data_IF_012546020437
#
_entry.id   IF_012546020437
#
_cell.length_a   1.000
_cell.length_b   1.000
_cell.length_c   1.000
_cell.angle_alpha   90.00
_cell.angle_beta   90.00
_cell.angle_gamma   90.00
#
_symmetry.space_group_name_H-M   'P 1'
#
loop_
_entity.id
_entity.type
_entity.pdbx_description
1 polymer ?
#
# COMPACT_ATOMS: atom_id res chain seq x y z
N UNK A 1 -6.56 5.20 -18.06
CA UNK A 1 -6.34 3.96 -17.38
C UNK A 1 -5.03 3.60 -18.06
N UNK A 2 -4.01 3.62 -17.56
CA UNK A 2 -2.71 2.46 -17.93
C UNK A 2 -2.58 1.28 -17.88
N UNK A 3 -1.78 0.41 -18.71
CA UNK A 3 -1.72 -1.32 -18.02
C UNK A 3 -1.70 -1.81 -16.47
N UNK A 4 -0.64 -0.82 -15.68
CA UNK A 4 -0.96 -1.03 -14.80
C UNK A 4 -2.23 -1.22 -13.78
N UNK A 5 -2.57 -0.19 -14.09
CA UNK A 5 -4.14 -0.03 -13.23
C UNK A 5 -5.26 -0.35 -13.71
N UNK A 6 -5.10 -1.47 -15.07
CA UNK A 6 -6.05 -2.72 -15.26
C UNK A 6 -5.33 -3.90 -14.52
N UNK A 7 -3.85 -4.07 -14.43
CA UNK A 7 -3.65 -5.35 -13.73
C UNK A 7 -4.04 -5.18 -12.38
N UNK A 8 -3.52 -3.92 -11.51
CA UNK A 8 -3.75 -3.90 -10.49
C UNK A 8 -5.63 -4.39 -9.85
N UNK A 9 -6.50 -4.03 -10.66
CA UNK A 9 -7.70 -3.77 -10.88
C UNK A 9 -8.33 -5.25 -11.27
N UNK A 10 -7.34 -5.98 -11.75
CA UNK A 10 -7.65 -7.54 -11.73
C UNK A 10 -7.64 -8.44 -10.96
N UNK A 11 -6.20 -8.12 -10.53
CA UNK A 11 -5.54 -8.56 -9.50
C UNK A 11 -7.05 -8.19 -7.90
N UNK A 12 -7.19 -7.74 -7.64
CA UNK A 12 -7.97 -6.63 -6.25
C UNK A 12 -9.41 -7.60 -6.70
N UNK A 13 -10.09 -8.42 -8.00
CA UNK A 13 -10.99 -8.49 -8.38
C UNK A 13 -11.21 -9.77 -8.40
N UNK A 14 -10.13 -10.83 -8.11
CA UNK A 14 -9.52 -12.23 -7.95
C UNK A 14 -9.05 -12.22 -6.07
N UNK A 15 -8.20 -11.54 -5.54
CA UNK A 15 -9.00 -11.56 -4.22
C UNK A 15 -9.90 -11.08 -3.42
N UNK A 16 -10.89 -10.60 -3.99
CA UNK A 16 -11.83 -10.04 -3.51
C UNK A 16 -13.20 -11.63 -3.66
N UNK A 17 -12.68 -12.11 -5.01
CA UNK A 17 -13.36 -13.22 -5.17
C UNK A 17 -13.16 -14.76 -4.40
N UNK A 18 -11.76 -14.89 -4.63
CA UNK A 18 -11.31 -15.98 -3.62
C UNK A 18 -11.58 -15.41 -2.35
N UNK A 19 -12.11 -14.19 -1.19
CA UNK A 19 -12.06 -14.47 0.20
C UNK A 19 -13.35 -14.87 -0.17
N UNK A 20 -14.45 -14.55 -1.13
CA UNK A 20 -15.11 -14.74 -0.95
C UNK A 20 -16.28 -16.62 -1.00
N UNK A 21 -15.08 -16.92 -2.21
CA UNK A 21 -15.51 -18.55 -1.97
C UNK A 21 -15.01 -19.36 -0.66
N UNK A 22 -13.66 -18.55 -0.35
CA UNK A 22 -13.39 -19.66 1.10
C UNK A 22 -14.30 -18.80 2.18
N UNK A 23 -15.68 -18.35 2.16
CA UNK A 23 -16.78 -17.98 2.90
C UNK A 23 -16.97 -16.69 3.89
N UNK A 24 -15.47 -15.94 3.72
CA UNK A 24 -15.17 -14.48 4.36
C UNK A 24 -16.40 -13.50 3.36
N UNK A 25 -17.16 -13.19 4.57
CA UNK A 25 -18.15 -12.31 4.56
C UNK A 25 -17.48 -10.90 4.00
N UNK A 26 -18.58 -9.97 3.19
CA UNK A 26 -18.26 -8.33 2.79
C UNK A 26 -16.80 -7.61 4.20
N UNK A 27 -17.58 -7.56 5.36
CA UNK A 27 -17.10 -7.16 5.87
C UNK A 27 -15.50 -7.41 6.45
N UNK A 28 -15.20 -8.61 6.75
CA UNK A 28 -14.24 -9.46 7.15
C UNK A 28 -13.36 -9.22 5.75
N UNK A 29 -13.93 -9.24 4.29
CA UNK A 29 -12.87 -9.63 3.27
C UNK A 29 -12.16 -7.60 3.32
N UNK A 30 -13.01 -6.47 3.70
CA UNK A 30 -13.14 -5.05 3.98
C UNK A 30 -11.89 -5.08 4.79
N UNK A 31 -11.86 -5.43 6.47
CA UNK A 31 -10.69 -5.22 7.13
C UNK A 31 -9.54 -6.20 6.84
N UNK A 32 -9.66 -6.98 5.91
CA UNK A 32 -8.21 -7.48 5.41
C UNK A 32 -8.04 -6.33 4.45
N UNK A 33 -8.48 -5.80 3.33
CA UNK A 33 -8.02 -4.69 2.38
C UNK A 33 -7.71 -3.64 3.82
N UNK A 34 -8.33 -3.38 4.47
CA UNK A 34 -7.99 -2.17 5.40
C UNK A 34 -6.67 -2.02 6.02
N UNK A 35 -6.36 -3.16 6.77
CA UNK A 35 -4.89 -3.98 7.08
C UNK A 35 -3.83 -4.05 5.90
N UNK A 36 -4.15 -4.54 5.10
CA UNK A 36 -2.96 -4.37 3.81
C UNK A 36 -2.64 -2.66 3.44
N UNK A 37 -3.77 -2.06 3.18
CA UNK A 37 -3.19 -0.81 2.86
C UNK A 37 -2.75 0.13 4.06
N UNK A 38 -3.06 -0.12 5.23
CA UNK A 38 -2.63 0.49 6.67
C UNK A 38 -1.10 -0.05 6.51
N UNK A 39 -0.83 -1.61 5.96
CA UNK A 39 0.55 -1.91 6.17
C UNK A 39 1.34 -0.91 4.58
N UNK A 40 0.79 -0.98 3.50
CA UNK A 40 1.19 -0.38 2.41
C UNK A 40 1.84 1.29 2.84
N UNK A 41 0.82 1.66 3.67
CA UNK A 41 0.99 2.77 3.71
C UNK A 41 2.53 3.27 5.10
N UNK A 42 2.36 2.00 5.61
CA UNK A 42 3.40 2.16 6.91
C UNK A 42 4.87 2.03 6.38
N UNK A 43 5.22 1.08 5.32
CA UNK A 43 5.82 0.58 4.48
C UNK A 43 6.51 1.85 3.54
N UNK A 44 5.77 2.81 2.90
CA UNK A 44 6.12 3.97 2.31
C UNK A 44 6.40 4.96 3.19
N UNK A 45 6.10 4.86 4.73
CA UNK A 45 6.27 6.00 5.48
C UNK A 45 7.73 6.05 5.66
N UNK A 46 8.01 4.43 6.23
CA UNK A 46 9.52 4.26 6.66
C UNK A 46 10.65 4.07 5.18
N UNK A 47 9.75 3.63 4.36
CA UNK A 47 10.96 4.15 3.06
C UNK A 47 11.44 5.65 3.06
N UNK A 48 10.41 6.37 3.13
CA UNK A 48 10.90 7.80 3.02
C UNK A 48 11.48 8.82 3.88
N UNK A 49 11.49 8.44 5.18
CA UNK A 49 11.70 8.40 6.51
C UNK A 49 13.47 7.83 5.72
N UNK A 50 13.59 6.87 5.35
CA UNK A 50 14.74 6.22 4.92
C UNK A 50 15.72 7.04 4.16
N UNK A 51 14.80 8.41 3.17
CA UNK A 51 15.37 8.84 2.36
C UNK A 51 15.80 10.03 2.58
N UNK A 52 15.10 10.48 3.89
CA UNK A 52 15.45 12.06 4.79
C UNK A 52 16.83 11.88 4.76
N UNK A 53 17.30 13.42 4.76
CA UNK A 53 18.79 13.90 5.39
C UNK A 53 18.57 14.08 6.97
N UNK A 54 19.30 14.16 7.74
CA UNK A 54 19.37 14.31 9.02
C UNK A 54 19.01 16.01 9.14
N UNK A 55 18.74 16.81 8.25
CA UNK A 55 17.88 18.46 8.02
C UNK A 55 17.10 18.04 8.27
N UNK A 56 16.30 17.44 6.52
CA UNK A 56 14.71 17.18 6.70
C UNK A 56 14.12 16.56 8.25
N UNK A 57 14.87 15.41 8.81
CA UNK A 57 14.42 14.79 10.07
C UNK A 57 13.83 15.99 11.06
N UNK A 58 15.35 16.60 10.94
CA UNK A 58 15.32 17.87 12.15
C UNK A 58 13.96 18.55 11.76
N UNK A 59 13.75 19.34 10.72
CA UNK A 59 12.46 19.79 10.40
C UNK A 59 11.28 19.24 10.45
N UNK A 60 11.51 18.29 10.24
CA UNK A 60 10.20 17.24 10.62
C UNK A 60 9.72 16.85 12.17
N UNK A 61 10.68 17.25 12.84
CA UNK A 61 10.71 17.18 14.55
C UNK A 61 9.82 18.49 15.37
N UNK A 62 10.60 19.48 14.46
CA UNK A 62 10.32 20.71 14.89
C UNK A 62 8.53 21.16 14.02
N UNK A 63 7.80 20.22 13.27
CA UNK A 63 6.45 20.54 12.97
C UNK A 63 5.01 20.19 14.28
N UNK A 64 4.47 21.13 14.20
CA UNK A 64 3.76 21.09 15.45
C UNK A 64 2.44 19.81 15.20
N UNK A 65 2.33 19.74 16.22
CA UNK A 65 1.18 17.81 15.47
C UNK A 65 -0.06 18.39 15.36
N UNK A 66 -0.53 19.27 14.90
CA UNK A 66 -1.73 19.32 13.64
C UNK A 66 -1.03 20.26 12.00
N UNK A 67 0.11 20.01 11.83
CA UNK A 67 0.88 19.86 10.73
C UNK A 67 0.13 18.33 9.49
N UNK A 68 -0.40 19.59 8.60
CA UNK A 68 -1.18 19.30 7.37
C UNK A 68 0.30 17.89 6.79
N UNK A 69 -0.82 17.17 5.80
CA UNK A 69 0.64 16.28 5.20
C UNK A 69 1.22 17.68 4.22
N UNK A 70 0.71 18.62 3.60
CA UNK A 70 1.19 19.22 2.78
C UNK A 70 2.58 19.88 3.48
N UNK A 71 2.24 20.50 4.57
CA UNK A 71 3.24 21.13 5.45
C UNK A 71 4.76 19.84 5.71
N UNK A 72 4.16 18.67 5.73
CA UNK A 72 5.16 17.46 5.72
C UNK A 72 6.08 17.15 4.77
N UNK A 73 5.08 17.01 3.49
CA UNK A 73 5.47 16.98 2.34
C UNK A 73 6.65 18.44 2.18
N UNK A 74 6.45 19.50 2.13
CA UNK A 74 7.41 20.36 1.60
C UNK A 74 8.43 20.07 2.61
N UNK A 75 8.19 19.77 4.00
CA UNK A 75 9.38 20.14 5.03
C UNK A 75 10.60 18.36 4.40
N UNK A 76 9.79 17.79 3.75
CA UNK A 76 10.54 16.24 3.80
C UNK A 76 11.22 16.83 1.93
N UNK A 77 10.66 17.59 1.29
CA UNK A 77 10.88 18.30 -0.24
C UNK A 77 10.99 17.27 -1.39
N UNK A 78 10.09 15.94 -0.76
CA UNK A 78 9.32 15.10 -1.84
C UNK A 78 7.96 15.36 -1.99
N UNK A 79 8.52 15.22 -3.87
CA UNK A 79 7.34 15.26 -4.68
C UNK A 79 6.31 14.50 -5.00
N UNK A 80 5.20 14.96 -4.86
CA UNK A 80 3.65 14.00 -5.09
C UNK A 80 4.55 12.72 -5.81
N UNK A 81 4.58 13.19 -6.99
CA UNK A 81 5.34 12.06 -7.78
C UNK A 81 6.23 10.45 -7.73
N UNK A 82 6.65 11.20 -6.47
CA UNK A 82 7.62 10.10 -5.60
C UNK A 82 6.85 9.40 -4.83
N UNK A 83 6.27 10.05 -4.01
CA UNK A 83 5.52 9.69 -3.19
C UNK A 83 4.73 8.47 -3.46
N UNK A 84 3.76 8.37 -4.66
CA UNK A 84 3.49 7.89 -5.93
C UNK A 84 3.73 6.58 -6.56
N UNK A 85 4.81 6.55 -6.68
CA UNK A 85 5.97 6.23 -7.04
C UNK A 85 6.19 4.99 -6.49
N UNK A 86 6.91 4.99 -4.99
CA UNK A 86 7.07 4.38 -4.17
C UNK A 86 5.57 3.34 -3.73
N UNK A 87 4.56 4.12 -3.23
CA UNK A 87 3.14 3.92 -3.07
C UNK A 87 2.94 2.83 -4.23
N UNK A 88 2.91 2.91 -5.73
CA UNK A 88 2.69 1.82 -6.62
C UNK A 88 3.58 0.91 -6.50
N UNK A 89 4.87 0.79 -6.38
CA UNK A 89 5.27 -0.17 -6.07
C UNK A 89 5.58 -1.29 -5.23
N UNK A 90 5.14 -0.76 -3.85
CA UNK A 90 4.88 -1.65 -1.97
C UNK A 90 3.35 -1.84 -2.58
N UNK A 91 2.62 -1.44 -3.15
CA UNK A 91 0.89 -2.49 -3.55
C UNK A 91 1.19 -3.22 -4.63
N UNK A 92 2.18 -2.86 -4.89
CA UNK A 92 2.49 -3.90 -6.56
C UNK A 92 3.23 -5.45 -6.26
N UNK A 93 4.36 -4.83 -4.74
CA UNK A 93 4.87 -6.04 -3.68
C UNK A 93 4.08 -6.34 -2.93
N UNK A 94 3.32 -6.17 -2.37
CA UNK A 94 2.08 -6.57 -1.32
C UNK A 94 1.26 -7.38 -2.20
N UNK A 95 0.56 -7.30 -3.67
CA UNK A 95 -0.21 -8.12 -4.09
C UNK A 95 0.55 -8.94 -4.61
N UNK A 96 1.64 -8.82 -5.32
CA UNK A 96 2.46 -10.14 -5.95
C UNK A 96 2.63 -11.15 -4.95
N UNK A 97 2.86 -11.32 -3.53
CA UNK A 97 2.93 -11.77 -2.09
C UNK A 97 2.39 -12.48 -2.24
N UNK A 98 0.43 -11.80 -2.65
CA UNK A 98 -0.79 -12.48 -2.23
C UNK A 98 -1.01 -13.53 -3.32
N UNK A 99 -0.66 -12.98 -4.22
CA UNK A 99 -1.20 -13.95 -5.65
C UNK A 99 -1.08 -15.19 -5.64
N UNK A 100 0.20 -15.88 -5.01
CA UNK A 100 0.91 -17.11 -4.70
C UNK A 100 -0.35 -17.77 -3.55
N UNK A 101 -0.71 -16.92 -2.32
CA UNK A 101 -1.33 -17.60 -1.21
C UNK A 101 -2.95 -17.42 -2.07
N UNK A 102 -3.77 -16.96 -3.33
CA UNK A 102 -4.78 -17.20 -3.87
C UNK A 102 -4.46 -18.36 -4.51
N UNK A 103 -3.31 -18.25 -5.89
CA UNK A 103 -3.32 -19.24 -6.42
C UNK A 103 -2.91 -20.90 -5.95
N UNK A 104 -2.23 -20.50 -4.95
CA UNK A 104 -1.93 -22.26 -4.63
C UNK A 104 -2.89 -22.90 -3.76
N UNK A 105 -3.99 -22.59 -3.88
CA UNK A 105 -5.04 -23.14 -3.09
C UNK A 105 -6.20 -23.58 -4.66
N UNK A 106 -5.94 -23.61 -5.61
CA UNK A 106 -6.61 -23.79 -7.09
C UNK A 106 -6.51 -25.27 -6.75
N UNK A 107 -5.22 -25.70 -6.85
CA UNK A 107 -4.63 -26.96 -6.96
C UNK A 107 -4.95 -27.94 -5.96
N UNK A 108 -5.65 -27.55 -4.65
CA UNK A 108 -6.31 -28.66 -3.89
C UNK A 108 -7.72 -29.05 -3.86
N UNK A 109 -8.19 -28.90 -5.00
CA UNK A 109 -9.90 -29.41 -5.58
C UNK A 109 -9.60 -30.09 -6.10
N UNK A 110 -9.15 -31.26 -5.95
CA UNK A 110 -9.37 -32.67 -6.89
C UNK A 110 -10.04 -33.85 -6.09
#
# INVERSE_FOLDING_TARGET
>A
MNQTDLAALTIYHDLLTTLRERGYTESEAAEIFANLTAQAEMEVVEELISKLTDEQLARLRDLPENATGEEIASQMEIGGEEVDAIRAQKVTKLLSELAPVVDANDDQIV
#
